data_IF_203469996167
#
_entry.id   IF_203469996167
#
_cell.length_a   1.000
_cell.length_b   1.000
_cell.length_c   1.000
_cell.angle_alpha   90.00
_cell.angle_beta   90.00
_cell.angle_gamma   90.00
#
_symmetry.space_group_name_H-M   'P 1'
#
loop_
_entity.id
_entity.type
_entity.pdbx_description
1 polymer ?
#
# COMPACT_ATOMS: atom_id res chain seq x y z
N UNK A 1 4.84 -2.11 24.31
CA UNK A 1 4.09 -2.15 23.50
C UNK A 1 4.86 -1.10 22.12
N UNK A 2 5.43 -1.49 21.17
CA UNK A 2 6.17 -1.10 20.29
C UNK A 2 5.57 -1.39 18.56
N UNK A 3 4.84 0.23 18.11
CA UNK A 3 4.90 0.61 17.18
C UNK A 3 5.07 0.54 16.04
N UNK A 4 4.74 0.25 14.90
CA UNK A 4 5.48 0.46 13.39
C UNK A 4 4.68 1.60 12.94
N UNK A 5 5.17 3.01 12.99
CA UNK A 5 4.19 3.90 12.38
C UNK A 5 4.24 4.46 10.99
N UNK A 6 5.12 3.16 9.86
CA UNK A 6 5.34 3.40 8.94
C UNK A 6 5.49 1.83 8.27
N UNK A 7 4.50 1.09 7.91
CA UNK A 7 4.34 0.10 6.82
C UNK A 7 3.70 0.34 5.34
N UNK A 8 3.87 -0.99 5.06
CA UNK A 8 3.54 -1.02 3.67
C UNK A 8 2.63 -2.78 3.34
N UNK A 9 1.40 -2.97 2.78
CA UNK A 9 0.86 -4.15 2.23
C UNK A 9 0.19 -3.79 0.91
N UNK A 10 0.61 -5.06 0.10
CA UNK A 10 0.04 -4.46 -1.02
C UNK A 10 -0.68 -5.92 -2.01
N UNK A 11 -1.34 -6.08 -2.68
CA UNK A 11 -1.58 -6.95 -3.56
C UNK A 11 -0.49 -7.47 -4.87
N UNK A 12 -0.13 -6.16 -4.88
CA UNK A 12 0.94 -6.45 -6.41
C UNK A 12 1.53 -4.88 -6.70
N UNK A 13 2.04 -4.63 -7.46
CA UNK A 13 2.32 -2.78 -8.07
C UNK A 13 1.44 -2.66 -8.95
N UNK A 14 0.60 -2.23 -9.10
CA UNK A 14 -0.20 -2.11 -10.47
C UNK A 14 -0.70 -0.57 -10.57
N UNK A 15 -0.04 0.53 -11.03
CA UNK A 15 0.03 1.78 -10.79
C UNK A 15 0.54 2.65 -11.91
N UNK A 16 0.12 3.60 -12.14
CA UNK A 16 0.80 4.26 -12.91
C UNK A 16 0.97 6.00 -12.37
N UNK A 17 2.47 6.06 -12.73
CA UNK A 17 3.50 7.36 -12.88
C UNK A 17 3.54 8.47 -13.70
N UNK A 18 4.17 9.05 -13.54
CA UNK A 18 4.62 9.95 -14.18
C UNK A 18 5.51 9.59 -15.59
N UNK A 19 6.12 8.77 -15.22
CA UNK A 19 7.29 7.63 -15.98
C UNK A 19 5.97 6.38 -16.62
N UNK A 20 4.50 6.73 -16.63
CA UNK A 20 3.63 5.65 -16.93
C UNK A 20 3.17 4.44 -16.18
N UNK A 21 2.56 3.49 -17.05
CA UNK A 21 2.27 2.19 -16.40
C UNK A 21 3.31 1.37 -15.25
N UNK A 22 3.26 1.08 -14.19
CA UNK A 22 4.19 0.44 -13.87
C UNK A 22 3.75 -0.72 -13.33
N UNK A 23 4.39 -1.84 -13.46
CA UNK A 23 3.77 -3.50 -13.32
C UNK A 23 4.49 -4.40 -12.64
N UNK A 24 4.06 -4.90 -11.51
CA UNK A 24 5.02 -6.17 -10.57
C UNK A 24 5.35 -7.47 -11.68
N UNK A 25 5.93 -8.10 -11.64
CA UNK A 25 6.59 -9.33 -11.66
C UNK A 25 7.03 -10.04 -10.68
N UNK A 26 7.38 -11.27 -11.08
CA UNK A 26 8.15 -12.13 -9.91
C UNK A 26 9.38 -11.55 -9.37
N UNK A 27 9.59 -12.14 -8.48
CA UNK A 27 11.08 -11.66 -8.06
C UNK A 27 11.90 -10.71 -7.59
N UNK A 28 10.50 -9.82 -7.77
CA UNK A 28 10.76 -8.41 -7.13
C UNK A 28 11.27 -7.56 -8.37
N UNK A 29 10.84 -8.03 -9.64
CA UNK A 29 10.89 -7.53 -10.78
C UNK A 29 9.65 -6.32 -11.20
N UNK A 30 9.89 -5.34 -11.89
CA UNK A 30 8.48 -4.32 -12.46
C UNK A 30 8.91 -3.98 -13.61
N UNK A 31 7.98 -4.21 -14.79
CA UNK A 31 7.76 -3.60 -16.07
C UNK A 31 6.94 -2.40 -16.18
N UNK A 32 7.53 -1.49 -16.99
CA UNK A 32 7.46 -0.11 -16.94
C UNK A 32 6.04 -0.15 -18.48
N UNK A 33 5.58 0.25 -18.54
CA UNK A 33 4.71 0.94 -20.07
C UNK A 33 5.84 0.97 -21.24
N UNK A 34 6.88 1.62 -21.05
CA UNK A 34 7.64 1.29 -22.24
C UNK A 34 8.45 -0.06 -22.37
N UNK A 35 8.25 -1.11 -21.67
CA UNK A 35 8.76 -1.74 -22.25
C UNK A 35 10.25 -2.36 -20.86
N UNK A 36 10.57 -1.24 -20.53
CA UNK A 36 11.48 -1.52 -20.10
C UNK A 36 11.67 -2.44 -18.37
N UNK A 37 12.52 -3.34 -17.85
CA UNK A 37 11.84 -3.97 -16.82
C UNK A 37 13.39 -4.08 -15.88
N UNK A 38 13.27 -3.64 -14.81
CA UNK A 38 14.06 -3.59 -13.35
C UNK A 38 13.68 -4.14 -12.06
N UNK A 39 14.62 -4.10 -11.48
CA UNK A 39 14.27 -4.25 -10.34
C UNK A 39 13.76 -3.42 -8.77
N UNK A 40 12.81 -3.39 -8.63
CA UNK A 40 12.43 -2.40 -7.36
C UNK A 40 12.33 -3.03 -5.98
N UNK A 41 11.87 -4.47 -6.06
CA UNK A 41 11.70 -4.73 -4.71
C UNK A 41 13.20 -5.56 -4.60
N UNK A 42 13.30 -6.20 -3.41
CA UNK A 42 14.28 -7.68 -2.84
C UNK A 42 13.84 -8.94 -3.80
N UNK A 43 14.71 -9.79 -4.03
CA UNK A 43 14.04 -11.06 -4.83
C UNK A 43 13.34 -12.03 -4.45
N UNK A 44 13.36 -11.66 -2.37
CA UNK A 44 11.91 -12.62 -1.81
C UNK A 44 10.68 -12.11 -2.02
N UNK A 45 10.53 -11.60 -2.90
CA UNK A 45 8.97 -10.90 -3.59
C UNK A 45 8.59 -11.29 -4.59
N UNK A 46 8.72 -13.17 -4.17
CA UNK A 46 8.36 -13.98 -5.39
C UNK A 46 7.23 -13.40 -5.92
N UNK A 47 5.88 -13.41 -5.64
CA UNK A 47 4.88 -12.75 -6.29
C UNK A 47 4.62 -11.29 -6.57
N UNK A 48 5.89 -10.29 -6.49
CA UNK A 48 5.85 -8.91 -6.91
C UNK A 48 4.68 -8.59 -5.74
N UNK A 49 4.43 -9.04 -4.58
CA UNK A 49 3.33 -8.20 -3.64
C UNK A 49 3.65 -8.47 -1.94
N UNK A 50 3.65 -8.01 -1.32
CA UNK A 50 3.77 -8.09 0.63
C UNK A 50 2.19 -7.67 1.12
N UNK A 51 2.05 -9.27 1.18
CA UNK A 51 0.59 -9.38 1.97
C UNK A 51 0.42 -8.82 3.27
N UNK A 52 -0.73 -9.14 4.04
CA UNK A 52 -0.53 -8.30 5.80
C UNK A 52 -0.28 -9.53 6.22
N UNK A 53 -0.42 -10.96 6.21
CA UNK A 53 0.10 -11.90 6.55
C UNK A 53 1.69 -11.88 6.54
N UNK A 54 2.24 -11.90 5.88
CA UNK A 54 3.49 -11.61 5.63
C UNK A 54 4.26 -10.28 6.66
N UNK A 55 3.98 -8.96 6.77
CA UNK A 55 3.95 -8.02 7.15
C UNK A 55 3.55 -8.53 9.02
N UNK A 56 2.47 -9.06 9.38
CA UNK A 56 2.13 -10.22 10.93
C UNK A 56 3.05 -10.78 11.28
N UNK A 57 4.12 -11.61 10.59
CA UNK A 57 5.43 -12.91 10.21
C UNK A 57 6.26 -11.67 10.86
N UNK A 58 6.59 -10.84 10.47
CA UNK A 58 7.78 -9.92 10.65
C UNK A 58 7.54 -9.40 12.06
N UNK A 59 6.53 -8.82 12.09
CA UNK A 59 6.02 -8.03 13.51
C UNK A 59 6.10 -8.89 14.67
N UNK A 60 5.93 -9.92 14.73
CA UNK A 60 5.34 -11.39 15.73
C UNK A 60 6.93 -11.52 15.68
N UNK A 61 8.23 -11.96 14.86
CA UNK A 61 9.70 -12.50 14.55
C UNK A 61 10.34 -11.23 15.59
N UNK A 62 10.07 -9.86 15.06
CA UNK A 62 10.67 -8.52 16.25
C UNK A 62 9.89 -8.08 16.97
N UNK A 63 9.08 -8.35 17.47
CA UNK A 63 8.37 -8.06 18.67
C UNK A 63 7.63 -6.82 18.46
N UNK A 64 6.82 -6.20 16.92
CA UNK A 64 6.15 -4.97 16.98
C UNK A 64 4.50 -5.48 16.79
N UNK A 65 4.02 -4.99 18.13
CA UNK A 65 2.62 -4.68 18.58
C UNK A 65 1.92 -4.57 17.36
N UNK A 66 1.84 -3.78 16.80
CA UNK A 66 1.11 -2.62 15.92
C UNK A 66 1.85 -2.40 15.00
N UNK A 67 0.70 -1.93 13.49
CA UNK A 67 1.52 -1.41 12.44
C UNK A 67 0.71 -0.25 11.87
N UNK A 68 0.93 1.12 11.14
CA UNK A 68 0.36 2.08 10.12
C UNK A 68 0.28 1.89 9.56
N UNK A 69 -0.77 1.24 8.75
CA UNK A 69 -0.68 1.07 6.94
C UNK A 69 -0.60 2.21 6.36
N UNK A 70 0.48 2.74 5.66
CA UNK A 70 0.29 4.23 5.12
C UNK A 70 0.97 3.36 3.89
N UNK A 71 0.49 3.47 2.59
CA UNK A 71 0.18 2.97 1.24
C UNK A 71 0.62 4.69 0.65
N UNK A 72 1.97 4.32 -0.73
CA UNK A 72 2.36 4.35 -1.51
C UNK A 72 1.85 4.77 -2.72
N UNK A 73 1.61 5.88 -3.65
CA UNK A 73 1.16 5.87 -5.07
C UNK A 73 1.81 4.29 -6.00
N UNK A 74 3.25 4.49 -5.73
CA UNK A 74 3.91 3.55 -6.25
C UNK A 74 3.78 2.50 -6.36
N UNK A 75 2.90 1.47 -5.20
CA UNK A 75 2.41 0.43 -4.85
C UNK A 75 0.95 0.48 -5.26
N UNK A 76 -0.22 1.45 -5.34
CA UNK A 76 -1.09 1.53 -5.69
C UNK A 76 -2.14 2.39 -5.16
N UNK A 77 -3.64 2.65 -5.19
CA UNK A 77 -4.68 3.26 -4.58
C UNK A 77 -5.10 1.66 -4.02
N UNK A 78 -5.11 1.38 -2.91
CA UNK A 78 -5.48 0.23 -2.44
C UNK A 78 -6.20 0.18 -0.77
N UNK A 79 -6.98 0.94 -0.66
CA UNK A 79 -7.96 1.62 0.29
C UNK A 79 -8.85 0.31 0.81
N UNK A 80 -9.52 -0.57 -0.34
CA UNK A 80 -10.09 -1.42 -0.02
C UNK A 80 -9.24 -2.81 0.40
N UNK A 81 -8.05 -2.68 0.00
CA UNK A 81 -6.86 -3.95 0.99
C UNK A 81 -7.21 -3.58 2.14
N UNK A 82 -6.14 -2.23 2.78
CA UNK A 82 -5.66 -1.89 3.51
C UNK A 82 -7.24 -1.70 4.78
N UNK A 83 -8.43 -1.15 4.37
CA UNK A 83 -9.43 -1.81 5.07
C UNK A 83 -9.62 -3.01 5.59
N UNK A 84 -9.52 -4.38 4.25
CA UNK A 84 -9.82 -5.10 5.05
C UNK A 84 -8.62 -5.91 5.78
N UNK A 85 -7.22 -5.50 5.60
CA UNK A 85 -6.60 -5.58 6.72
C UNK A 85 -6.68 -5.10 8.22
N UNK A 86 -7.41 -3.93 7.94
CA UNK A 86 -7.15 -3.26 9.40
C UNK A 86 -8.40 -4.31 9.64
N UNK A 87 -9.68 -4.37 9.41
CA UNK A 87 -11.13 -5.50 9.53
C UNK A 87 -10.70 -6.77 10.38
N UNK A 88 -10.25 -7.11 9.58
CA UNK A 88 -9.06 -8.69 9.87
C UNK A 88 -8.42 -8.48 10.94
N UNK A 89 -7.65 -7.74 11.30
CA UNK A 89 -6.58 -7.41 12.59
C UNK A 89 -6.51 -6.02 12.93
N UNK A 90 -7.28 -5.92 13.65
CA UNK A 90 -8.53 -4.72 14.36
C UNK A 90 -7.30 -4.25 15.40
N UNK A 91 -6.96 -5.25 16.04
CA UNK A 91 -5.72 -5.21 17.43
C UNK A 91 -3.89 -4.89 16.62
N UNK A 92 -3.87 -5.30 15.17
CA UNK A 92 -2.39 -5.27 15.05
C UNK A 92 -2.33 -4.04 13.78
N UNK A 93 -3.14 -3.69 13.40
CA UNK A 93 -3.70 -2.66 11.97
C UNK A 93 -4.17 -1.22 12.21
N UNK A 94 -3.65 -0.14 12.04
CA UNK A 94 -4.23 1.06 11.73
C UNK A 94 -4.03 1.39 9.59
N UNK A 95 -5.14 1.85 9.13
CA UNK A 95 -5.17 1.75 7.72
C UNK A 95 -5.44 3.40 7.55
N UNK A 96 -4.17 4.04 6.78
CA UNK A 96 -4.55 5.05 6.28
C UNK A 96 -5.52 5.24 4.71
N UNK A 97 -5.63 6.00 4.65
CA UNK A 97 -6.36 6.23 3.41
C UNK A 97 -5.75 7.28 2.68
N UNK A 98 -5.62 6.62 1.49
CA UNK A 98 -4.49 7.34 0.37
C UNK A 98 -6.14 8.07 -0.95
N UNK A 99 -5.14 9.66 -1.17
CA UNK A 99 -6.25 9.77 -2.72
C UNK A 99 -5.41 10.51 -3.29
N UNK A 100 -5.51 10.06 -4.73
CA UNK A 100 -5.02 11.48 -5.38
C UNK A 100 -5.80 12.35 -5.12
N UNK A 101 -5.23 13.58 -4.63
CA UNK A 101 -6.05 15.28 -4.45
C UNK A 101 -6.48 15.71 -6.44
N UNK A 102 -5.88 15.14 -7.15
CA UNK A 102 -5.77 15.66 -8.19
C UNK A 102 -6.99 15.20 -9.31
N UNK A 103 -7.45 13.96 -9.30
CA UNK A 103 -8.31 13.62 -9.81
C UNK A 103 -10.04 14.16 -9.55
N UNK A 104 -10.62 14.58 -10.57
CA UNK A 104 -12.02 14.92 -10.22
C UNK A 104 -12.87 14.08 -8.94
N UNK A 105 -12.67 13.03 -8.81
CA UNK A 105 -13.94 12.62 -7.98
C UNK A 105 -13.20 12.53 -6.88
N UNK A 106 -12.00 12.78 -6.61
CA UNK A 106 -11.13 13.12 -4.94
C UNK A 106 -11.77 13.12 -3.05
N UNK A 107 -13.03 14.07 -3.28
CA UNK A 107 -14.15 14.24 -2.53
C UNK A 107 -14.29 12.74 -2.50
N UNK A 108 -15.26 12.07 -3.68
CA UNK A 108 -15.97 10.52 -3.62
C UNK A 108 -15.05 9.88 -2.70
N UNK A 109 -14.14 9.75 -3.30
CA UNK A 109 -13.09 8.79 -3.10
C UNK A 109 -12.29 8.68 -1.28
N UNK A 110 -12.19 10.14 -0.97
CA UNK A 110 -12.16 10.24 0.31
C UNK A 110 -13.54 9.73 1.43
N UNK A 111 -14.27 10.26 1.09
CA UNK A 111 -15.75 10.19 1.55
C UNK A 111 -15.84 8.79 1.74
N UNK A 112 -15.79 7.98 0.67
CA UNK A 112 -15.74 6.60 0.49
C UNK A 112 -14.76 5.55 1.61
N UNK A 113 -13.61 6.00 1.70
CA UNK A 113 -12.40 5.99 2.16
C UNK A 113 -12.55 6.01 4.03
N UNK A 114 -13.27 6.95 4.05
CA UNK A 114 -13.34 7.53 6.02
C UNK A 114 -15.34 7.15 6.30
N UNK A 115 -16.10 6.99 5.61
CA UNK A 115 -17.22 7.26 6.02
C UNK A 115 -17.46 5.12 5.96
N UNK A 116 -17.01 4.87 4.61
CA UNK A 116 -17.41 3.65 4.12
C UNK A 116 -16.55 2.34 4.88
N UNK A 117 -15.38 2.51 4.41
CA UNK A 117 -14.34 1.89 5.19
C UNK A 117 -13.44 2.27 6.29
N UNK A 118 -13.83 2.92 7.03
CA UNK A 118 -13.53 3.04 7.89
C UNK A 118 -12.12 3.54 8.35
N UNK A 119 -11.51 4.17 7.76
CA UNK A 119 -10.07 4.66 7.41
C UNK A 119 -10.06 5.74 8.89
N UNK A 120 -9.21 5.96 9.32
CA UNK A 120 -8.98 7.06 10.21
C UNK A 120 -8.13 8.13 10.26
N UNK A 121 -7.10 7.75 9.46
CA UNK A 121 -5.75 8.71 9.00
C UNK A 121 -6.17 8.57 7.03
N UNK A 122 -5.02 10.15 6.93
CA UNK A 122 -5.13 10.02 5.67
C UNK A 122 -3.70 10.46 5.27
N UNK A 123 -3.22 10.18 3.76
CA UNK A 123 -1.88 10.05 3.41
C UNK A 123 -1.99 10.77 2.30
N UNK A 124 -1.71 12.01 2.61
CA UNK A 124 -1.55 12.92 0.74
C UNK A 124 0.03 12.31 0.29
N UNK A 125 0.41 12.12 -0.41
CA UNK A 125 1.68 12.22 -1.40
C UNK A 125 1.69 12.39 -2.74
N UNK A 126 2.53 13.48 -2.15
CA UNK A 126 3.04 14.19 -3.61
C UNK A 126 4.06 14.19 -4.45
N UNK A 127 4.20 13.35 -4.89
CA UNK A 127 5.71 13.12 -5.95
C UNK A 127 5.28 14.28 -7.54
N UNK A 128 6.86 14.31 -7.54
CA UNK A 128 6.64 15.08 -8.63
C UNK A 128 6.04 14.96 -9.88
N UNK A 129 5.42 15.17 -10.59
CA UNK A 129 4.52 14.71 -11.64
C UNK A 129 5.16 14.11 -13.11
#
# INVERSE_FOLDING_TARGET
MIIDAHAHVFEGINTFTGSGELKALEFGKVKRGTGEVFRLLPPCFLKGNFPPEVLLEYMDWIGVDKAILLQGTLYGFYNEYVANAQSRWPDRFLGCALVDPMIREAPRVLEHAVEELGLRALKFEISEG
#
